data_IF_409389450745
#
_entry.id   IF_409389450745
#
_cell.length_a   1.000
_cell.length_b   1.000
_cell.length_c   1.000
_cell.angle_alpha   90.00
_cell.angle_beta   90.00
_cell.angle_gamma   90.00
#
_symmetry.space_group_name_H-M   'P 1'
#
loop_
_entity.id
_entity.type
_entity.pdbx_description
1 polymer ?
#
# COMPACT_ATOMS: atom_id res chain seq x y z
N UNK A 1 -9.38 25.28 40.50
CA UNK A 1 -9.98 24.64 40.14
C UNK A 1 -10.61 25.28 39.36
N UNK A 2 -10.21 25.11 37.66
CA UNK A 2 -10.51 23.75 37.00
C UNK A 2 -9.16 23.70 36.20
N UNK A 3 -8.55 22.64 36.10
CA UNK A 3 -7.16 22.32 34.98
C UNK A 3 -7.89 22.20 34.00
N UNK A 4 -7.05 22.91 32.65
CA UNK A 4 -7.15 22.78 31.42
C UNK A 4 -7.47 20.64 31.27
N UNK A 5 -8.22 20.19 30.22
CA UNK A 5 -7.84 19.33 29.82
C UNK A 5 -7.08 19.15 28.26
N UNK A 6 -6.20 19.29 28.37
CA UNK A 6 -5.11 19.34 27.05
C UNK A 6 -5.01 18.00 26.43
N UNK A 7 -5.93 17.38 26.56
CA UNK A 7 -6.73 15.87 25.68
C UNK A 7 -6.92 15.79 24.12
N UNK A 8 -7.14 17.23 23.74
CA UNK A 8 -7.76 17.41 21.98
C UNK A 8 -6.44 17.92 21.36
N UNK A 9 -5.71 18.19 21.88
CA UNK A 9 -4.43 18.52 21.07
C UNK A 9 -3.56 17.26 20.54
N UNK A 10 -3.62 16.20 20.93
CA UNK A 10 -2.10 15.56 21.04
C UNK A 10 -2.91 13.65 20.20
N UNK A 11 -4.02 14.11 19.68
CA UNK A 11 -3.99 12.83 18.83
C UNK A 11 -3.28 13.14 17.63
N UNK A 12 -2.30 12.68 17.17
CA UNK A 12 -1.55 12.39 16.05
C UNK A 12 -2.38 12.04 14.88
N UNK A 13 -2.33 12.72 13.99
CA UNK A 13 -3.50 12.48 12.79
C UNK A 13 -3.35 10.71 12.30
N UNK A 14 -1.94 10.23 12.06
CA UNK A 14 -2.19 8.86 12.21
C UNK A 14 -2.92 7.82 12.31
N UNK A 15 -2.90 8.63 13.86
CA UNK A 15 -3.65 7.89 14.99
C UNK A 15 -5.01 7.65 14.61
N UNK A 16 -5.63 8.79 14.77
CA UNK A 16 -7.16 8.99 13.83
C UNK A 16 -7.67 7.85 12.45
N UNK A 17 -6.53 7.91 11.95
CA UNK A 17 -6.91 6.97 10.67
C UNK A 17 -6.90 5.56 10.64
N UNK A 18 -5.94 5.12 11.80
CA UNK A 18 -6.32 3.73 12.55
C UNK A 18 -7.16 3.51 13.08
N UNK A 19 -7.95 4.35 13.50
CA UNK A 19 -8.99 4.55 14.65
C UNK A 19 -10.25 3.95 14.03
N UNK A 20 -10.17 4.76 12.65
CA UNK A 20 -11.51 5.23 12.00
C UNK A 20 -11.49 4.00 11.10
N UNK A 21 -10.51 3.83 10.65
CA UNK A 21 -10.13 2.13 9.97
C UNK A 21 -10.88 1.14 10.63
N UNK A 22 -10.35 0.77 11.91
CA UNK A 22 -10.81 0.19 13.13
C UNK A 22 -12.48 -0.24 13.23
N UNK A 23 -13.01 1.28 13.28
CA UNK A 23 -14.50 1.13 13.33
C UNK A 23 -15.08 1.00 11.90
N UNK A 24 -14.91 1.44 10.60
CA UNK A 24 -14.91 1.20 9.16
C UNK A 24 -15.44 -0.82 9.09
N UNK A 25 -14.33 -0.60 9.91
CA UNK A 25 -13.66 -2.82 9.74
C UNK A 25 -15.32 -3.43 10.65
N UNK A 26 -15.15 -2.63 12.02
CA UNK A 26 -16.14 -3.66 12.79
C UNK A 26 -17.80 -3.14 12.26
N UNK A 27 -17.85 -2.05 11.87
CA UNK A 27 -19.14 -1.96 11.01
C UNK A 27 -19.43 -2.54 9.93
N UNK A 28 -18.66 -3.50 9.57
CA UNK A 28 -18.42 -4.22 8.27
C UNK A 28 -18.71 -3.44 6.78
N UNK A 29 -17.81 -2.26 6.88
CA UNK A 29 -17.65 -1.90 5.61
C UNK A 29 -16.33 -1.79 5.05
N UNK A 30 -15.95 -2.28 3.74
CA UNK A 30 -14.60 -2.69 3.19
C UNK A 30 -13.59 -1.20 2.73
N UNK A 31 -12.30 -1.27 2.98
CA UNK A 31 -12.13 -0.15 2.47
C UNK A 31 -11.83 0.27 0.89
N UNK A 32 -11.64 1.37 1.06
CA UNK A 32 -11.18 1.77 -0.45
C UNK A 32 -9.82 2.02 -0.39
N UNK A 33 -9.13 1.93 -1.89
CA UNK A 33 -7.87 1.96 -2.33
C UNK A 33 -7.15 3.16 -1.93
N UNK A 34 -8.05 4.42 -1.75
CA UNK A 34 -7.74 5.72 -1.07
C UNK A 34 -7.75 5.51 0.15
N UNK A 35 -8.62 4.96 0.91
CA UNK A 35 -8.80 4.48 2.62
C UNK A 35 -7.33 3.95 2.84
N UNK A 36 -6.61 2.85 2.31
CA UNK A 36 -5.18 1.85 2.55
C UNK A 36 -4.31 3.02 1.97
N UNK A 37 -4.09 3.98 1.50
CA UNK A 37 -2.91 4.19 1.21
C UNK A 37 -2.91 5.35 2.49
N UNK A 38 -4.10 6.25 2.06
CA UNK A 38 -3.87 6.93 4.09
C UNK A 38 -3.35 6.29 5.32
N UNK A 39 -3.80 5.02 5.32
CA UNK A 39 -3.34 3.93 6.14
C UNK A 39 -1.66 3.60 6.16
N UNK A 40 -1.52 3.14 5.29
CA UNK A 40 -0.51 2.88 5.01
C UNK A 40 0.41 4.18 5.74
N UNK A 41 0.47 5.32 4.89
CA UNK A 41 1.55 6.67 5.12
C UNK A 41 1.53 6.66 6.80
N UNK A 42 0.08 6.74 7.61
CA UNK A 42 -0.29 6.69 8.51
C UNK A 42 0.35 6.18 9.64
N UNK A 43 0.65 4.68 9.67
CA UNK A 43 1.36 3.55 9.81
C UNK A 43 2.54 3.32 9.75
N UNK A 44 3.43 3.44 8.61
CA UNK A 44 4.70 4.58 8.27
C UNK A 44 5.40 5.59 9.15
N UNK A 45 4.22 6.42 8.92
CA UNK A 45 4.56 7.80 10.09
C UNK A 45 5.05 7.52 11.94
N UNK A 46 3.89 6.27 12.37
CA UNK A 46 4.17 5.98 13.54
C UNK A 46 5.22 4.67 13.70
N UNK A 47 5.68 4.38 12.85
CA UNK A 47 6.68 3.24 13.18
C UNK A 47 6.39 1.76 13.20
N UNK A 48 4.86 1.73 13.10
CA UNK A 48 4.25 1.09 13.95
C UNK A 48 4.27 -0.86 12.66
N UNK A 49 5.16 -1.48 12.38
CA UNK A 49 5.49 -2.47 12.30
C UNK A 49 4.47 -3.74 12.19
N UNK A 50 3.99 -4.02 13.22
CA UNK A 50 2.83 -5.23 13.16
C UNK A 50 1.55 -4.57 12.79
N UNK A 51 1.58 -3.35 12.69
CA UNK A 51 0.17 -2.81 11.79
C UNK A 51 0.30 -2.58 10.64
N UNK A 52 1.68 -2.59 9.99
CA UNK A 52 1.88 -2.68 8.71
C UNK A 52 1.35 -3.65 8.13
N UNK A 53 2.32 -4.82 8.36
CA UNK A 53 1.92 -6.24 8.42
C UNK A 53 0.59 -6.63 8.54
N UNK A 54 -0.18 -6.03 9.31
CA UNK A 54 -1.73 -6.79 9.61
C UNK A 54 -2.34 -6.15 8.14
N UNK A 55 -2.06 -5.02 7.71
CA UNK A 55 -2.59 -4.29 6.73
C UNK A 55 -2.37 -4.69 5.02
N UNK A 56 -0.99 -5.14 5.11
CA UNK A 56 -0.33 -5.96 4.16
C UNK A 56 -1.21 -6.84 3.91
N UNK A 57 -1.10 -7.60 4.72
CA UNK A 57 -2.29 -8.79 4.83
C UNK A 57 -3.69 -8.64 4.19
N UNK A 58 -3.97 -7.62 4.87
CA UNK A 58 -5.71 -7.11 4.52
C UNK A 58 -5.61 -6.73 3.14
N UNK A 59 -5.02 -6.10 2.53
CA UNK A 59 -4.54 -5.59 1.19
C UNK A 59 -4.77 -6.88 -0.28
N UNK A 60 -3.54 -7.99 0.76
CA UNK A 60 -3.64 -9.45 -0.31
C UNK A 60 -5.11 -9.72 -0.32
N UNK A 61 -5.76 -9.77 0.75
CA UNK A 61 -6.81 -10.50 1.06
C UNK A 61 -7.98 -10.06 0.11
N UNK A 62 -8.05 -8.29 0.26
CA UNK A 62 -9.02 -7.83 -0.65
C UNK A 62 -8.44 -7.66 -2.42
N UNK A 63 -7.34 -8.10 -2.52
CA UNK A 63 -7.13 -8.02 -4.30
C UNK A 63 -5.88 -6.83 -4.27
N UNK A 64 -5.62 -5.69 -3.29
CA UNK A 64 -5.23 -4.75 -3.76
C UNK A 64 -3.38 -4.56 -4.37
N UNK A 65 -3.02 -5.49 -3.89
CA UNK A 65 -1.31 -5.81 -4.43
C UNK A 65 -1.66 -5.80 -5.75
N UNK A 66 -2.16 -5.93 -6.76
CA UNK A 66 -2.41 -5.41 -8.15
C UNK A 66 -2.35 -4.08 -8.42
N UNK A 67 -2.92 -3.02 -7.54
CA UNK A 67 -2.82 -1.56 -7.89
C UNK A 67 -1.11 -1.35 -7.22
N UNK A 68 -0.68 -0.26 -8.63
CA UNK A 68 0.82 0.16 -8.48
C UNK A 68 1.25 1.33 -7.03
N UNK A 69 0.10 2.12 -7.08
CA UNK A 69 -0.07 2.81 -5.82
C UNK A 69 0.18 2.57 -4.51
N UNK A 70 -0.89 1.56 -4.11
CA UNK A 70 -0.85 0.49 -3.30
C UNK A 70 0.62 -0.25 -2.84
N UNK A 71 0.55 -0.51 -3.84
CA UNK A 71 2.60 -1.16 -3.33
C UNK A 71 3.74 -0.09 -3.32
N UNK A 72 3.56 0.64 -3.86
CA UNK A 72 4.44 1.79 -4.00
C UNK A 72 4.59 2.21 -2.16
N UNK A 73 3.40 2.44 -1.97
CA UNK A 73 2.95 2.97 -0.20
C UNK A 73 3.53 2.15 0.36
N UNK A 74 3.32 0.38 0.44
CA UNK A 74 3.65 -0.57 0.67
C UNK A 74 5.09 -0.40 1.22
N UNK A 75 6.10 -0.49 -0.32
CA UNK A 75 7.22 -0.19 -0.09
C UNK A 75 7.41 0.56 0.52
N UNK A 76 7.45 2.40 0.83
CA UNK A 76 7.70 3.29 1.62
C UNK A 76 7.61 3.00 2.96
N UNK A 77 5.81 2.63 3.09
CA UNK A 77 5.95 2.01 4.90
C UNK A 77 6.64 0.80 5.62
N UNK A 78 7.25 0.09 4.30
CA UNK A 78 8.19 -0.92 5.03
C UNK A 78 10.19 0.39 5.43
N UNK A 79 10.08 0.50 4.32
CA UNK A 79 11.15 1.14 4.36
C UNK A 79 11.27 2.70 5.41
N UNK A 80 10.19 3.39 6.10
CA UNK A 80 10.03 4.15 7.07
C UNK A 80 9.88 2.83 8.73
N UNK A 81 9.67 1.64 8.17
CA UNK A 81 9.49 1.17 9.82
C UNK A 81 10.59 0.01 9.54
N UNK A 82 11.99 0.21 8.91
CA UNK A 82 13.36 -0.22 9.15
C UNK A 82 13.42 -1.75 8.19
N UNK A 83 12.22 -1.85 7.73
CA UNK A 83 12.22 -3.26 7.20
C UNK A 83 12.52 -3.24 5.67
N UNK A 84 13.52 -2.89 5.45
CA UNK A 84 13.54 -2.81 3.84
C UNK A 84 14.00 -3.64 2.94
N UNK A 85 14.22 -4.84 3.61
CA UNK A 85 14.51 -6.67 2.93
C UNK A 85 12.62 -6.85 2.27
N UNK A 86 11.99 -6.28 3.34
CA UNK A 86 10.59 -6.97 3.09
C UNK A 86 10.19 -5.41 1.46
N UNK A 87 10.19 -4.46 1.66
CA UNK A 87 9.62 -3.41 0.95
C UNK A 87 10.60 -3.70 -0.44
N UNK A 88 12.14 -4.57 -0.48
CA UNK A 88 12.82 -4.64 -1.54
C UNK A 88 12.60 -5.84 -1.95
N UNK A 89 11.72 -6.93 -1.31
CA UNK A 89 10.76 -7.92 -2.15
C UNK A 89 9.65 -7.69 -3.08
N UNK A 90 9.04 -6.62 -2.61
CA UNK A 90 7.75 -6.08 -3.08
C UNK A 90 8.28 -5.74 -4.49
N UNK A 91 9.10 -4.43 -4.66
CA UNK A 91 9.80 -3.79 -5.15
C UNK A 91 10.15 -4.85 -6.32
N UNK A 92 10.83 -5.77 -6.21
CA UNK A 92 11.63 -6.76 -7.30
C UNK A 92 10.62 -7.66 -7.75
N UNK A 93 9.44 -7.76 -7.21
CA UNK A 93 8.14 -8.56 -8.17
C UNK A 93 7.47 -7.35 -8.66
N UNK A 94 7.22 -6.03 -8.49
CA UNK A 94 6.63 -5.10 -8.98
C UNK A 94 7.64 -4.89 -10.68
N UNK A 95 9.24 -5.15 -10.26
CA UNK A 95 9.84 -4.85 -11.52
C UNK A 95 9.89 -5.98 -12.37
N UNK A 96 10.11 -7.35 -11.76
CA UNK A 96 9.98 -8.25 -12.81
C UNK A 96 8.78 -8.45 -13.65
N UNK A 97 7.14 -7.90 -12.78
CA UNK A 97 6.17 -7.99 -13.87
C UNK A 97 6.36 -7.15 -15.12
N UNK A 98 6.56 -6.02 -14.80
CA UNK A 98 7.26 -4.75 -15.62
C UNK A 98 8.12 -5.18 -16.83
N UNK A 99 9.16 -5.96 -16.77
CA UNK A 99 9.98 -6.71 -17.47
C UNK A 99 9.10 -7.73 -18.28
N UNK A 100 8.42 -8.04 -17.51
CA UNK A 100 7.84 -9.23 -18.69
C UNK A 100 6.82 -8.65 -19.77
N UNK A 101 6.29 -7.85 -19.08
CA UNK A 101 5.09 -6.90 -19.90
C UNK A 101 5.85 -6.17 -21.21
N UNK A 102 7.21 -5.52 -21.08
CA UNK A 102 7.52 -5.06 -21.96
C UNK A 102 8.11 -5.72 -22.92
N UNK A 103 8.82 -7.20 -22.38
CA UNK A 103 9.48 -7.86 -23.45
C UNK A 103 7.90 -9.09 -24.37
N UNK A 104 7.02 -8.67 -23.60
CA UNK A 104 5.88 -9.67 -24.34
C UNK A 104 5.21 -9.17 -24.99
N UNK A 105 5.10 -7.62 -24.60
CA UNK A 105 4.35 -6.35 -25.96
C UNK A 105 5.51 -6.45 -26.95
N UNK A 106 6.39 -6.28 -26.63
CA UNK A 106 7.33 -6.09 -27.40
C UNK A 106 7.15 -7.64 -28.81
N UNK A 107 7.55 -8.09 -28.44
CA UNK A 107 7.48 -9.45 -28.90
C UNK A 107 6.38 -9.95 -29.51
N UNK A 108 5.25 -9.32 -29.01
CA UNK A 108 3.80 -9.32 -29.64
C UNK A 108 3.90 -8.14 -31.29
N UNK A 109 4.20 -6.98 -30.84
CA UNK A 109 4.29 -5.79 -31.81
C UNK A 109 5.13 -6.62 -32.51
N UNK A 110 6.50 -7.44 -32.92
CA UNK A 110 7.11 -8.02 -34.01
C UNK A 110 6.69 -8.51 -34.65
N UNK A 111 5.68 -9.69 -34.39
CA UNK A 111 4.29 -10.51 -34.93
C UNK A 111 3.32 -9.70 -35.34
N UNK A 112 2.89 -8.81 -35.07
CA UNK A 112 1.82 -8.09 -36.35
C UNK A 112 2.93 -7.30 -37.27
N UNK A 113 4.11 -6.78 -36.86
CA UNK A 113 4.90 -6.14 -37.86
C UNK A 113 4.43 -6.85 -39.19
N UNK A 114 4.92 -8.67 -38.87
CA UNK A 114 5.27 -9.45 -40.11
C UNK A 114 3.73 -9.88 -40.74
N UNK A 115 2.89 -9.78 -39.86
CA UNK A 115 1.58 -10.21 -40.34
C UNK A 115 0.78 -9.27 -41.60
N UNK A 116 1.01 -7.43 -41.32
CA UNK A 116 0.41 -6.50 -42.32
C UNK A 116 1.32 -6.54 -43.64
N UNK A 117 2.56 -7.56 -43.89
CA UNK A 117 3.79 -7.28 -44.92
C UNK A 117 3.50 -8.48 -45.86
N UNK A 118 1.88 -9.36 -45.66
CA UNK A 118 1.51 -10.43 -46.61
C UNK A 118 0.31 -9.88 -47.02
#
# INVERSE_FOLDING_TARGET
MEYFDGRLSYVSQPQVIVDLFKQMCRNGFEASVTTVLNLLSAIGDLGSYLGGESLHGYCIKIGFCSDLHVLTALIDMYAKNGQIDLGRRIFDGVAGRMLYYGIVWWISMQNVAWYKKQ
#
